data_IF_243927623568
#
_entry.id   IF_243927623568
#
_cell.length_a   1.000
_cell.length_b   1.000
_cell.length_c   1.000
_cell.angle_alpha   90.00
_cell.angle_beta   90.00
_cell.angle_gamma   90.00
#
_symmetry.space_group_name_H-M   'P 1'
#
loop_
_entity.id
_entity.type
_entity.pdbx_description
1 polymer ?
#
# COMPACT_ATOMS: atom_id res chain seq x y z
N UNK A 1 -42.53 -5.60 -67.56
CA UNK A 1 -41.48 -5.10 -67.12
C UNK A 1 -41.09 -4.14 -66.63
N UNK A 2 -41.38 -4.24 -65.35
CA UNK A 2 -41.61 -2.52 -64.14
C UNK A 2 -40.90 -3.09 -63.11
N UNK A 3 -39.93 -2.63 -62.84
CA UNK A 3 -38.85 -2.78 -61.89
C UNK A 3 -39.38 -2.22 -60.64
N UNK A 4 -39.42 -2.83 -59.62
CA UNK A 4 -39.71 -2.20 -58.00
C UNK A 4 -38.43 -2.49 -57.75
N UNK A 5 -38.21 -1.31 -57.56
CA UNK A 5 -37.13 -0.75 -56.46
C UNK A 5 -37.20 -1.10 -55.21
N UNK A 6 -36.26 -2.33 -54.88
CA UNK A 6 -35.94 -2.20 -53.39
C UNK A 6 -35.60 -1.22 -52.76
N UNK A 7 -36.12 -0.33 -51.79
CA UNK A 7 -35.67 0.64 -51.02
C UNK A 7 -34.98 0.46 -49.86
N UNK A 8 -34.05 0.33 -49.29
CA UNK A 8 -33.09 -0.35 -48.41
C UNK A 8 -33.78 0.44 -47.41
N UNK A 9 -34.09 -0.34 -46.37
CA UNK A 9 -34.70 0.16 -44.97
C UNK A 9 -33.82 1.18 -44.31
N UNK A 10 -34.59 2.29 -44.24
CA UNK A 10 -34.03 3.03 -43.25
C UNK A 10 -33.05 3.02 -42.45
N UNK A 11 -31.44 3.70 -42.53
CA UNK A 11 -30.48 3.88 -41.67
C UNK A 11 -30.89 4.13 -40.43
N UNK A 12 -30.80 3.59 -39.56
CA UNK A 12 -31.08 4.34 -37.76
C UNK A 12 -30.28 5.58 -37.99
N UNK A 13 -31.08 6.84 -37.89
CA UNK A 13 -30.54 8.03 -38.25
C UNK A 13 -29.40 8.40 -36.95
N UNK A 14 -28.67 9.13 -37.37
CA UNK A 14 -27.35 9.85 -36.55
C UNK A 14 -28.21 10.35 -35.51
N UNK A 15 -28.97 10.84 -35.16
CA UNK A 15 -29.40 11.44 -34.08
C UNK A 15 -29.65 10.29 -32.82
N UNK A 16 -30.04 8.94 -33.03
CA UNK A 16 -30.26 8.49 -32.19
C UNK A 16 -28.36 8.04 -31.56
N UNK A 17 -27.57 7.83 -32.49
CA UNK A 17 -26.20 7.73 -32.23
C UNK A 17 -25.52 9.11 -31.42
N UNK A 18 -26.31 10.17 -31.38
CA UNK A 18 -26.07 11.59 -30.68
C UNK A 18 -26.43 11.43 -29.50
N UNK A 19 -27.44 10.52 -29.25
CA UNK A 19 -28.32 10.67 -28.18
C UNK A 19 -27.14 9.63 -26.75
N UNK A 20 -27.00 8.86 -27.67
CA UNK A 20 -25.79 7.71 -26.86
C UNK A 20 -24.55 8.02 -25.93
N UNK A 21 -24.63 9.77 -26.87
CA UNK A 21 -23.28 9.81 -25.99
C UNK A 21 -23.41 11.40 -25.38
N UNK A 22 -25.05 11.13 -24.65
CA UNK A 22 -25.26 12.07 -23.49
C UNK A 22 -24.48 11.53 -22.19
N UNK A 23 -23.09 12.66 -22.15
CA UNK A 23 -22.41 12.50 -21.13
C UNK A 23 -23.27 12.55 -20.01
N UNK A 24 -23.17 11.45 -18.87
CA UNK A 24 -23.35 11.40 -17.57
C UNK A 24 -23.33 12.32 -17.09
N UNK A 25 -24.23 12.93 -16.20
CA UNK A 25 -23.73 14.33 -15.37
C UNK A 25 -22.80 14.10 -14.48
N UNK A 26 -22.00 14.88 -14.74
CA UNK A 26 -20.97 14.71 -13.32
C UNK A 26 -22.00 14.78 -12.12
N UNK A 27 -21.67 13.69 -11.29
CA UNK A 27 -21.59 13.05 -10.08
C UNK A 27 -21.85 14.11 -8.63
N UNK A 28 -22.96 14.54 -8.29
CA UNK A 28 -23.22 15.27 -6.62
C UNK A 28 -21.81 15.30 -6.65
N UNK A 29 -21.32 16.34 -6.10
CA UNK A 29 -19.86 16.87 -5.22
C UNK A 29 -20.01 16.06 -3.82
N UNK A 30 -21.65 15.83 -3.52
CA UNK A 30 -21.97 15.16 -1.56
C UNK A 30 -21.36 14.43 -1.54
N UNK A 31 -21.27 12.89 -2.21
CA UNK A 31 -20.38 11.67 -1.57
C UNK A 31 -18.73 12.10 -1.60
N UNK A 32 -18.20 12.91 -2.78
CA UNK A 32 -16.59 13.20 -2.43
C UNK A 32 -16.79 13.97 -0.93
N UNK A 33 -17.26 14.93 -0.81
CA UNK A 33 -17.61 15.85 0.70
C UNK A 33 -17.91 14.99 1.47
N UNK A 34 -18.75 14.16 1.91
CA UNK A 34 -19.16 12.83 2.81
C UNK A 34 -17.69 12.10 2.80
N UNK A 35 -17.16 11.57 1.78
CA UNK A 35 -15.85 10.58 1.88
C UNK A 35 -14.79 11.49 2.53
N UNK A 36 -14.78 12.64 1.98
CA UNK A 36 -13.09 13.58 2.47
C UNK A 36 -13.70 13.78 4.06
N UNK A 37 -14.99 14.36 4.46
CA UNK A 37 -15.25 13.89 5.87
C UNK A 37 -15.18 13.01 6.89
N UNK A 38 -15.78 11.99 6.18
CA UNK A 38 -15.39 10.52 6.79
C UNK A 38 -13.82 10.20 7.19
N UNK A 39 -12.77 10.36 5.84
CA UNK A 39 -11.29 10.40 6.25
C UNK A 39 -10.71 11.16 6.93
N UNK A 40 -11.31 12.01 6.97
CA UNK A 40 -10.70 13.40 8.13
C UNK A 40 -11.49 12.55 9.35
N UNK A 41 -12.32 12.32 9.59
CA UNK A 41 -13.44 11.94 10.92
C UNK A 41 -11.89 10.26 11.20
N UNK A 42 -11.79 9.36 10.58
CA UNK A 42 -11.17 8.23 10.46
C UNK A 42 -9.64 8.50 11.10
N UNK A 43 -9.13 9.62 10.51
CA UNK A 43 -7.85 10.30 10.96
C UNK A 43 -7.39 10.39 12.23
N UNK A 44 -8.53 11.39 13.04
CA UNK A 44 -8.55 11.68 13.99
C UNK A 44 -8.67 10.54 14.95
N UNK A 45 -9.66 9.76 14.97
CA UNK A 45 -9.78 8.36 15.79
C UNK A 45 -8.46 7.65 15.61
N UNK A 46 -7.82 7.03 14.18
CA UNK A 46 -6.69 6.40 14.21
C UNK A 46 -5.71 6.71 14.83
N UNK A 47 -5.39 8.12 15.50
CA UNK A 47 -4.35 8.43 15.57
C UNK A 47 -4.78 8.26 17.54
N UNK A 48 -5.79 8.69 17.72
CA UNK A 48 -6.07 9.02 18.94
C UNK A 48 -6.50 7.14 19.77
N UNK A 49 -6.55 6.69 18.67
CA UNK A 49 -6.26 4.72 18.94
C UNK A 49 -5.25 4.25 19.28
N UNK A 50 -4.73 3.81 20.26
CA UNK A 50 -3.24 3.10 20.85
C UNK A 50 -3.30 2.52 22.25
N UNK A 51 -2.09 1.98 22.52
CA UNK A 51 -2.07 1.63 23.76
C UNK A 51 -2.36 2.03 25.00
N UNK A 52 -1.95 3.49 24.95
CA UNK A 52 -3.51 4.57 25.56
C UNK A 52 -3.66 5.38 24.96
N UNK A 53 -5.29 5.18 25.42
CA UNK A 53 -6.58 5.47 24.72
C UNK A 53 -6.10 7.04 25.19
N UNK A 54 -6.75 8.02 24.01
CA UNK A 54 -6.31 9.35 24.56
C UNK A 54 -7.73 10.21 24.23
N UNK A 55 -8.74 10.63 24.87
CA UNK A 55 -9.79 11.15 24.30
C UNK A 55 -9.47 12.19 22.98
N UNK A 56 -10.39 11.98 22.22
CA UNK A 56 -10.11 12.42 20.86
C UNK A 56 -10.41 14.35 20.84
N UNK A 57 -10.74 15.06 22.30
CA UNK A 57 -10.45 16.50 22.52
C UNK A 57 -8.56 16.49 22.45
N UNK A 58 -8.09 15.78 23.57
CA UNK A 58 -6.74 15.90 23.64
C UNK A 58 -5.79 15.56 22.38
N UNK A 59 -6.55 14.63 21.54
CA UNK A 59 -5.83 14.30 19.81
C UNK A 59 -5.90 15.81 19.38
N UNK A 60 -6.86 16.01 19.53
CA UNK A 60 -6.61 17.79 18.64
C UNK A 60 -6.35 19.09 19.36
N UNK A 61 -5.80 18.92 20.68
CA UNK A 61 -4.94 19.87 21.50
C UNK A 61 -3.80 19.22 21.11
N UNK A 62 -3.16 18.12 21.29
CA UNK A 62 -2.06 17.94 21.14
C UNK A 62 -1.57 17.92 19.62
N UNK A 63 -2.27 17.50 18.12
CA UNK A 63 -1.71 18.28 16.94
C UNK A 63 -2.04 19.63 16.68
N UNK A 64 -2.87 20.07 17.05
CA UNK A 64 -2.95 21.43 17.07
C UNK A 64 -1.46 22.32 17.48
N UNK A 65 -1.63 22.28 19.48
CA UNK A 65 0.16 22.56 19.28
C UNK A 65 1.00 22.16 18.79
N UNK A 66 1.07 20.95 18.24
CA UNK A 66 2.38 20.92 17.38
C UNK A 66 2.35 21.64 15.84
N UNK A 67 1.74 22.05 15.57
CA UNK A 67 1.40 23.00 14.56
C UNK A 67 1.85 24.18 14.80
N UNK A 68 1.13 24.42 16.21
CA UNK A 68 1.36 25.85 16.65
C UNK A 68 2.46 26.27 17.52
N UNK A 69 3.31 25.44 17.64
CA UNK A 69 3.99 25.70 19.11
C UNK A 69 3.73 26.12 20.27
N UNK A 70 2.39 25.42 20.50
CA UNK A 70 2.07 25.64 21.16
C UNK A 70 2.73 24.86 22.86
N UNK A 71 2.66 25.58 23.90
CA UNK A 71 3.40 24.90 25.30
C UNK A 71 1.76 23.49 26.00
N UNK A 72 2.73 22.64 26.37
CA UNK A 72 2.31 21.71 27.10
C UNK A 72 2.43 21.27 28.49
N UNK A 73 1.64 20.88 29.72
CA UNK A 73 2.29 20.56 30.78
C UNK A 73 3.23 19.08 31.08
N UNK A 74 4.55 19.39 31.53
CA UNK A 74 6.05 18.79 31.46
C UNK A 74 5.22 16.94 31.28
N UNK A 75 4.42 16.22 32.26
CA UNK A 75 3.52 15.38 32.37
C UNK A 75 2.97 15.07 31.29
N UNK A 76 2.56 15.96 29.98
CA UNK A 76 2.15 15.50 28.90
C UNK A 76 2.97 14.94 27.38
N UNK A 77 4.52 15.76 28.06
CA UNK A 77 5.37 15.97 27.06
C UNK A 77 5.33 14.02 26.06
N UNK A 78 5.33 12.92 26.70
CA UNK A 78 5.76 11.45 26.63
C UNK A 78 4.54 11.24 25.66
N UNK A 79 2.96 11.72 25.95
CA UNK A 79 1.96 11.11 25.23
C UNK A 79 2.04 12.13 24.13
N UNK A 80 2.44 13.16 24.07
CA UNK A 80 2.59 13.82 22.76
C UNK A 80 3.35 13.77 21.98
N UNK A 81 4.62 13.28 22.26
CA UNK A 81 5.69 12.81 21.75
C UNK A 81 5.22 11.34 20.71
N UNK A 82 4.70 10.26 21.48
CA UNK A 82 4.03 9.32 20.73
C UNK A 82 3.33 9.56 19.89
N UNK A 83 1.81 10.37 20.25
CA UNK A 83 1.50 11.20 19.14
C UNK A 83 1.81 11.50 17.87
N UNK A 84 2.74 12.84 17.66
CA UNK A 84 3.19 13.19 16.95
C UNK A 84 4.13 12.64 16.06
N UNK A 85 5.69 12.09 16.85
CA UNK A 85 6.31 11.59 15.95
C UNK A 85 6.40 9.85 15.78
N UNK A 86 4.99 8.73 16.29
CA UNK A 86 4.81 7.52 16.09
C UNK A 86 3.54 7.53 15.01
N UNK A 87 2.49 7.87 15.93
CA UNK A 87 0.94 7.79 15.45
C UNK A 87 0.86 8.92 13.89
N UNK A 88 1.07 9.71 14.35
CA UNK A 88 0.69 11.08 13.89
C UNK A 88 1.32 10.79 12.08
N UNK A 89 2.51 10.25 11.95
CA UNK A 89 2.93 10.01 9.97
C UNK A 89 2.45 8.43 9.91
N UNK A 90 2.15 7.82 10.78
CA UNK A 90 2.03 6.07 10.57
C UNK A 90 0.34 6.32 10.03
N UNK A 91 -0.05 7.38 10.71
CA UNK A 91 -1.89 7.43 9.84
C UNK A 91 -1.59 8.31 8.80
N UNK A 92 -0.86 9.08 8.37
CA UNK A 92 -0.94 10.06 7.40
C UNK A 92 -0.38 8.97 6.21
N UNK A 93 0.67 8.47 6.31
CA UNK A 93 1.20 7.35 5.57
C UNK A 93 0.73 6.44 5.05
N UNK A 94 -0.46 6.06 5.92
CA UNK A 94 -1.69 5.37 5.78
C UNK A 94 -2.67 5.47 4.56
N UNK A 95 -3.52 6.69 5.16
CA UNK A 95 -4.08 7.90 4.32
C UNK A 95 -3.27 7.72 2.40
N UNK A 96 -1.96 8.39 2.61
CA UNK A 96 -1.49 8.57 1.26
C UNK A 96 -1.33 6.91 0.58
N UNK A 97 -0.74 5.75 0.91
CA UNK A 97 -0.79 4.31 0.83
C UNK A 97 -2.37 3.94 0.32
N UNK A 98 -2.84 4.35 0.89
CA UNK A 98 -4.33 3.90 0.41
C UNK A 98 -4.91 4.74 -0.72
N UNK A 99 -5.10 5.88 -0.50
CA UNK A 99 -5.25 6.41 -1.83
C UNK A 99 -4.38 6.33 -3.27
N UNK A 100 -2.97 6.17 -2.99
CA UNK A 100 -2.10 5.69 -3.81
C UNK A 100 -2.60 3.92 -4.65
N UNK A 101 -2.62 3.37 -3.44
CA UNK A 101 -3.43 2.12 -4.39
C UNK A 101 -4.67 2.20 -4.59
N UNK A 102 -5.86 3.10 -4.08
CA UNK A 102 -6.98 3.33 -5.01
C UNK A 102 -7.06 3.51 -6.31
N UNK A 103 -6.02 4.67 -6.83
CA UNK A 103 -5.84 5.39 -7.97
C UNK A 103 -5.28 4.38 -9.11
N UNK A 104 -4.53 3.46 -8.60
CA UNK A 104 -3.97 2.43 -9.40
C UNK A 104 -4.73 1.04 -9.40
N UNK A 105 -5.71 1.27 -8.60
CA UNK A 105 -6.79 0.27 -8.68
C UNK A 105 -7.85 0.37 -10.13
N UNK A 106 -8.06 1.47 -9.70
CA UNK A 106 -9.03 2.13 -10.84
C UNK A 106 -8.63 2.24 -12.41
N UNK A 107 -7.25 3.16 -11.85
CA UNK A 107 -5.90 2.93 -13.41
C UNK A 107 -6.16 1.22 -13.92
N UNK A 108 -6.19 0.40 -13.27
CA UNK A 108 -6.44 -0.59 -13.70
C UNK A 108 -7.70 -1.26 -14.00
N UNK A 109 -8.07 -1.17 -13.20
CA UNK A 109 -9.64 -1.89 -13.56
C UNK A 109 -10.28 -1.21 -14.43
N UNK A 110 -9.74 -0.03 -15.15
CA UNK A 110 -9.93 0.81 -16.54
C UNK A 110 -9.50 0.11 -17.62
N UNK A 111 -8.27 0.16 -17.81
CA UNK A 111 -7.22 -0.26 -18.47
C UNK A 111 -7.81 -1.92 -18.88
N UNK A 112 -7.84 -2.85 -17.73
CA UNK A 112 -8.72 -4.15 -17.91
C UNK A 112 -10.24 -4.62 -18.47
N UNK A 113 -10.43 -3.62 -18.29
CA UNK A 113 -12.30 -3.36 -18.71
C UNK A 113 -12.78 -4.41 -17.71
N UNK A 114 -12.15 -4.81 -16.47
CA UNK A 114 -12.11 -6.08 -15.67
C UNK A 114 -12.38 -5.28 -14.05
N UNK A 115 -13.80 -5.24 -13.14
CA UNK A 115 -13.48 -4.74 -12.39
C UNK A 115 -13.17 -6.12 -10.87
N UNK A 116 -12.98 -7.17 -11.67
CA UNK A 116 -11.89 -8.15 -10.55
C UNK A 116 -10.30 -7.88 -10.69
N UNK A 117 -10.05 -7.19 -11.93
CA UNK A 117 -8.41 -6.70 -11.97
C UNK A 117 -8.19 -6.40 -10.28
N UNK A 118 -7.21 -6.75 -10.05
CA UNK A 118 -6.01 -6.22 -8.93
C UNK A 118 -4.75 -5.81 -9.04
N UNK A 119 -4.46 -5.17 -8.61
CA UNK A 119 -2.88 -4.37 -9.30
C UNK A 119 -1.91 -5.15 -8.52
N UNK A 120 -2.03 -5.53 -7.73
CA UNK A 120 -1.00 -6.59 -6.98
C UNK A 120 -0.38 -7.94 -8.00
N UNK A 121 -1.08 -8.52 -8.70
CA UNK A 121 -0.74 -9.71 -9.10
C UNK A 121 0.27 -9.72 -9.95
N UNK A 122 1.10 -7.95 -10.24
CA UNK A 122 2.08 -8.92 -11.20
C UNK A 122 3.35 -8.47 -10.51
N UNK A 123 3.50 -9.43 -9.30
CA UNK A 123 4.59 -10.02 -8.63
C UNK A 123 5.48 -8.69 -8.29
N UNK A 124 4.75 -7.64 -8.02
CA UNK A 124 5.14 -6.17 -7.24
C UNK A 124 5.58 -6.61 -5.78
N UNK A 125 4.76 -7.04 -5.27
CA UNK A 125 5.00 -7.53 -3.52
C UNK A 125 5.81 -8.23 -3.65
N UNK A 126 5.74 -9.31 -4.22
CA UNK A 126 6.56 -10.24 -3.77
C UNK A 126 8.29 -10.08 -4.26
N UNK A 127 8.69 -9.80 -5.19
CA UNK A 127 9.73 -8.88 -5.71
C UNK A 127 10.28 -8.19 -5.00
N UNK A 128 9.59 -7.13 -3.98
CA UNK A 128 9.65 -6.30 -3.02
C UNK A 128 10.09 -6.52 -1.76
N UNK A 129 9.08 -7.90 -1.20
CA UNK A 129 9.44 -8.53 -0.16
C UNK A 129 10.99 -9.17 -0.31
N UNK A 130 11.18 -9.95 -1.41
CA UNK A 130 12.60 -10.51 -1.87
C UNK A 130 13.52 -9.29 -1.37
N UNK A 131 13.68 -8.18 -2.04
CA UNK A 131 14.05 -6.61 -1.99
C UNK A 131 14.59 -6.67 -0.67
N UNK A 132 13.03 -6.46 0.17
CA UNK A 132 13.55 -5.77 1.60
C UNK A 132 14.33 -6.88 2.39
N UNK A 133 14.18 -8.37 2.66
CA UNK A 133 15.21 -9.57 2.36
C UNK A 133 16.41 -9.82 2.34
N UNK A 134 16.53 -9.34 1.33
CA UNK A 134 17.99 -9.06 0.65
C UNK A 134 18.90 -7.95 1.33
N UNK A 135 18.33 -6.99 1.48
CA UNK A 135 19.18 -5.69 2.02
C UNK A 135 19.07 -5.89 3.83
N UNK A 136 17.91 -7.00 4.15
CA UNK A 136 17.81 -7.11 5.62
C UNK A 136 19.13 -8.39 5.87
N UNK A 137 19.36 -9.29 5.03
CA UNK A 137 20.23 -9.87 5.41
C UNK A 137 21.46 -9.71 4.55
N UNK A 138 21.65 -9.41 3.59
CA UNK A 138 23.33 -9.44 3.02
C UNK A 138 24.00 -8.20 3.17
N UNK A 139 23.06 -6.76 3.70
CA UNK A 139 23.36 -5.54 4.54
C UNK A 139 23.82 -5.08 3.18
N UNK A 140 23.20 -5.68 2.26
CA UNK A 140 23.37 -4.42 1.05
C UNK A 140 22.40 -3.22 1.17
N UNK A 141 23.15 -2.10 0.32
CA UNK A 141 22.77 -0.58 0.53
C UNK A 141 23.07 -0.05 1.90
N UNK A 142 24.00 -0.89 3.02
CA UNK A 142 23.93 -0.08 4.24
C UNK A 142 24.07 1.30 4.37
N UNK A 143 25.54 1.90 3.00
CA UNK A 143 25.03 3.04 3.65
C UNK A 143 24.12 4.15 3.19
N UNK A 144 23.12 3.51 2.85
CA UNK A 144 21.47 3.97 2.97
C UNK A 144 20.97 4.55 4.15
N UNK A 145 21.28 4.12 5.59
CA UNK A 145 20.73 3.51 6.54
C UNK A 145 19.66 3.07 6.79
N UNK A 146 18.77 3.72 7.58
CA UNK A 146 17.21 3.66 8.34
C UNK A 146 16.13 3.29 6.43
N UNK A 147 17.02 3.65 5.45
CA UNK A 147 16.50 3.95 3.95
C UNK A 147 16.80 2.87 3.27
N UNK A 148 17.70 2.31 3.95
CA UNK A 148 18.06 0.31 2.85
C UNK A 148 16.97 -0.28 2.71
N UNK A 149 15.92 -0.66 3.64
CA UNK A 149 14.73 -1.59 3.71
C UNK A 149 14.01 -1.18 2.00
N UNK A 150 13.96 0.07 2.61
CA UNK A 150 12.63 0.77 1.57
C UNK A 150 13.11 1.13 0.75
N UNK A 151 14.38 1.28 0.08
CA UNK A 151 15.26 1.53 -1.37
C UNK A 151 15.18 -0.01 -1.92
N UNK A 152 15.52 -0.95 -0.99
CA UNK A 152 15.45 -2.32 -1.22
C UNK A 152 14.21 -3.09 -1.69
N UNK A 153 13.16 -2.82 -0.62
CA UNK A 153 11.96 -3.37 -1.26
C UNK A 153 11.65 -2.70 -2.81
N UNK A 154 11.45 -1.14 -2.67
CA UNK A 154 11.79 -0.16 -4.05
C UNK A 154 12.17 -1.40 -5.12
N UNK A 155 13.78 -1.29 -5.25
CA UNK A 155 14.05 -1.37 -6.34
C UNK A 155 13.66 -3.64 -6.76
N UNK A 156 13.73 -4.08 -5.71
CA UNK A 156 12.78 -5.33 -5.92
C UNK A 156 11.71 -5.47 -6.33
N UNK A 157 10.59 -4.49 -6.20
CA UNK A 157 9.60 -4.42 -6.64
C UNK A 157 9.63 -4.16 -8.37
N UNK A 158 10.66 -3.02 -8.45
CA UNK A 158 10.70 -2.74 -10.32
C UNK A 158 11.21 -3.90 -10.59
N UNK A 159 12.03 -4.14 -10.51
CA UNK A 159 12.58 -5.65 -10.73
C UNK A 159 12.10 -6.41 -11.04
N UNK A 160 11.10 -6.92 -10.34
CA UNK A 160 9.95 -8.34 -10.13
C UNK A 160 9.33 -7.55 -11.43
N UNK A 161 8.47 -6.34 -11.28
CA UNK A 161 7.59 -6.10 -12.43
C UNK A 161 8.77 -5.65 -13.99
N UNK A 162 9.56 -5.45 -14.04
CA UNK A 162 10.32 -5.44 -15.15
C UNK A 162 10.48 -6.94 -15.79
N UNK A 163 10.82 -7.87 -15.20
CA UNK A 163 10.99 -9.50 -15.61
C UNK A 163 9.77 -10.13 -15.92
N UNK A 164 8.75 -9.94 -15.03
CA UNK A 164 7.29 -10.03 -15.61
C UNK A 164 6.91 -9.51 -16.75
N UNK A 165 7.19 -8.03 -17.34
CA UNK A 165 6.86 -7.79 -18.37
C UNK A 165 7.76 -8.22 -19.28
N UNK A 166 8.95 -8.42 -19.41
CA UNK A 166 9.45 -8.84 -20.54
C UNK A 166 9.69 -10.31 -20.48
N UNK A 167 9.15 -11.42 -19.52
CA UNK A 167 9.01 -12.43 -19.81
C UNK A 167 7.82 -12.34 -20.58
N UNK A 168 6.55 -11.47 -20.38
CA UNK A 168 5.19 -11.83 -21.01
C UNK A 168 5.39 -11.01 -22.20
N UNK A 169 6.43 -10.52 -22.22
CA UNK A 169 6.43 -10.06 -23.64
C UNK A 169 7.23 -11.14 -24.88
N UNK A 170 6.19 -11.16 -25.92
CA UNK A 170 5.90 -11.80 -27.23
C UNK A 170 5.69 -11.30 -28.52
N UNK A 171 5.94 -12.09 -29.79
CA UNK A 171 5.75 -11.72 -30.86
C UNK A 171 4.75 -10.91 -31.11
N UNK A 172 3.82 -10.99 -31.01
CA UNK A 172 2.43 -10.03 -30.69
C UNK A 172 2.15 -9.28 -29.80
N UNK A 173 3.42 -8.90 -29.08
CA UNK A 173 3.36 -7.40 -28.09
C UNK A 173 2.92 -8.54 -26.51
N UNK A 174 2.49 -7.82 -25.66
CA UNK A 174 2.01 -7.89 -24.46
C UNK A 174 0.67 -8.57 -24.16
N UNK A 175 -0.13 -9.42 -23.56
CA UNK A 175 -1.55 -10.09 -23.41
C UNK A 175 -1.91 -9.76 -22.46
N UNK A 176 -2.83 -9.27 -22.07
CA UNK A 176 -3.58 -9.33 -20.39
C UNK A 176 -3.40 -10.85 -19.55
N UNK A 177 -3.60 -11.46 -20.59
CA UNK A 177 -3.56 -12.99 -20.18
C UNK A 177 -2.07 -13.87 -19.92
N UNK A 178 -1.76 -13.69 -20.44
CA UNK A 178 -0.15 -13.86 -20.65
C UNK A 178 0.84 -13.34 -19.32
N UNK A 179 0.57 -11.64 -19.16
CA UNK A 179 0.69 -10.84 -18.44
C UNK A 179 0.52 -11.10 -16.55
N UNK A 180 -1.01 -11.68 -16.86
CA UNK A 180 -1.61 -12.51 -15.63
C UNK A 180 -0.33 -13.92 -14.97
N UNK A 181 -0.95 -14.72 -15.99
CA UNK A 181 -0.18 -15.99 -16.08
C UNK A 181 1.28 -16.31 -15.63
N UNK A 182 2.07 -15.30 -16.49
CA UNK A 182 3.27 -14.77 -15.74
C UNK A 182 3.83 -14.30 -14.70
N UNK A 183 3.12 -13.07 -14.10
CA UNK A 183 2.52 -12.96 -13.16
C UNK A 183 2.76 -13.10 -11.62
N UNK A 184 1.74 -14.55 -12.30
CA UNK A 184 1.26 -15.39 -10.72
C UNK A 184 2.96 -16.47 -10.80
N UNK A 185 3.38 -16.95 -11.91
CA UNK A 185 4.25 -18.28 -11.85
C UNK A 185 5.82 -17.41 -11.22
N UNK A 186 5.78 -16.08 -11.63
CA UNK A 186 7.18 -15.33 -11.14
C UNK A 186 7.04 -15.04 -9.74
N UNK A 187 5.82 -14.55 -9.18
CA UNK A 187 5.39 -14.33 -7.65
C UNK A 187 6.04 -15.62 -6.86
N UNK A 188 5.47 -16.45 -7.05
CA UNK A 188 5.98 -18.20 -6.54
C UNK A 188 7.02 -18.12 -6.85
N UNK A 189 7.98 -17.91 -7.84
CA UNK A 189 9.40 -17.74 -7.91
C UNK A 189 10.52 -16.58 -6.48
N UNK A 190 9.23 -15.83 -6.94
CA UNK A 190 10.11 -14.83 -5.70
C UNK A 190 9.64 -15.27 -4.27
N UNK A 191 8.93 -15.83 -4.28
CA UNK A 191 8.70 -16.56 -2.93
C UNK A 191 9.37 -17.53 -2.52
N UNK A 192 9.81 -18.27 -3.25
CA UNK A 192 10.62 -19.21 -3.15
C UNK A 192 12.03 -19.03 -2.42
N UNK A 193 12.36 -18.16 -4.26
CA UNK A 193 13.64 -16.83 -3.41
C UNK A 193 14.19 -16.78 -1.91
N UNK A 194 12.79 -15.94 -1.24
CA UNK A 194 12.58 -15.17 -0.45
C UNK A 194 12.86 -16.67 0.60
N UNK A 195 12.03 -17.50 0.77
CA UNK A 195 12.04 -18.50 1.98
C UNK A 195 13.60 -19.02 1.30
N UNK A 196 14.49 -19.57 0.58
CA UNK A 196 15.87 -19.62 0.70
C UNK A 196 16.53 -18.28 1.46
N UNK A 197 16.14 -17.72 1.43
CA UNK A 197 16.74 -15.98 1.96
C UNK A 197 17.00 -16.44 3.27
N UNK A 198 15.75 -16.83 3.73
CA UNK A 198 15.13 -16.47 5.35
C UNK A 198 16.14 -17.89 5.53
N UNK A 199 16.13 -19.17 5.16
CA UNK A 199 16.37 -20.11 5.30
C UNK A 199 17.77 -20.15 5.92
N UNK A 200 18.66 -19.74 5.22
CA UNK A 200 19.79 -19.24 5.63
C UNK A 200 20.40 -18.03 6.07
N UNK A 201 19.27 -17.49 6.55
CA UNK A 201 19.39 -16.22 7.64
C UNK A 201 20.32 -16.72 8.83
N UNK A 202 21.34 -15.94 9.72
CA UNK A 202 21.77 -16.09 10.57
C UNK A 202 20.95 -16.05 11.58
N UNK A 203 20.18 -17.49 12.32
CA UNK A 203 19.74 -17.46 13.64
C UNK A 203 20.57 -17.18 14.66
N UNK A 204 20.35 -15.68 15.14
CA UNK A 204 21.09 -14.89 16.19
C UNK A 204 20.58 -15.86 17.17
N UNK A 205 20.84 -16.88 18.09
CA UNK A 205 20.81 -17.62 19.09
C UNK A 205 21.33 -16.73 20.08
N UNK A 206 20.78 -15.79 20.52
CA UNK A 206 21.28 -14.87 21.74
C UNK A 206 21.69 -16.17 22.96
N UNK A 207 23.01 -16.33 23.15
CA UNK A 207 23.01 -17.18 24.46
C UNK A 207 23.10 -16.52 25.52
N UNK A 208 22.76 -15.16 25.65
CA UNK A 208 22.23 -14.33 26.90
C UNK A 208 21.15 -13.94 27.39
N UNK A 209 19.74 -14.65 26.71
CA UNK A 209 18.78 -13.89 27.12
C UNK A 209 18.44 -14.62 28.58
N UNK A 210 18.94 -13.92 29.77
CA UNK A 210 18.76 -14.31 31.10
C UNK A 210 19.28 -15.07 31.40
N UNK A 211 20.42 -14.65 32.25
CA UNK A 211 21.15 -15.45 32.64
C UNK A 211 22.29 -14.73 33.83
N UNK A 212 21.44 -13.73 33.78
CA UNK A 212 22.18 -12.74 35.32
C UNK A 212 22.33 -13.54 36.35
N UNK A 213 23.61 -13.61 37.32
CA UNK A 213 23.66 -13.98 38.24
C UNK A 213 22.61 -14.24 39.32
N UNK A 214 22.36 -15.44 39.58
CA UNK A 214 21.46 -15.07 41.05
C UNK A 214 21.82 -14.75 41.98
N UNK A 215 21.27 -12.93 42.47
CA UNK A 215 21.41 -12.43 43.92
C UNK A 215 21.54 -13.67 45.31
N UNK A 216 22.29 -13.82 45.99
CA UNK A 216 21.79 -14.29 47.13
C UNK A 216 20.74 -13.39 47.97
N UNK A 217 19.63 -14.31 48.20
CA UNK A 217 18.40 -13.61 48.87
C UNK A 217 18.69 -13.54 50.25
N UNK A 218 19.28 -12.23 50.90
CA UNK A 218 19.78 -12.04 52.52
C UNK A 218 18.07 -12.06 53.49
N UNK A 219 18.02 -13.45 54.01
CA UNK A 219 16.38 -13.51 54.49
C UNK A 219 16.25 -15.11 55.00
N UNK A 220 16.95 -16.20 54.98
CA UNK A 220 16.65 -17.71 55.29
C UNK A 220 17.85 -17.87 56.24
N UNK A 221 18.35 -17.11 57.16
CA UNK A 221 18.50 -17.74 58.67
C UNK A 221 17.43 -17.48 59.96
N UNK A 222 17.32 -18.20 60.76
CA UNK A 222 16.72 -18.16 62.14
C UNK A 222 15.39 -17.53 62.30
#
# INVERSE_FOLDING_TARGET
MSSQSLLPPASPGSDEYAGALRRRPLHSARPLIALSLLLAVSTLFAIGLGPSSVAPSDTVRYLWAAVTGGSLPVEEVSRYQIIWQIRTPRVLLAAVVGAGLSAVGVAIQALVRNPLADPYILGVSSGGAVGAVAVSLFGALAGLGIYAVSVGAFLGALGATALVYAAAYGRTGVTPLRLVLTGVALAFGFQAVMSVMIYFAPRRCDPDGVGGPARPHPGRTA
#
